data_IF_327090722718
#
_entry.id   IF_327090722718
#
_cell.length_a   1.000
_cell.length_b   1.000
_cell.length_c   1.000
_cell.angle_alpha   90.00
_cell.angle_beta   90.00
_cell.angle_gamma   90.00
#
_symmetry.space_group_name_H-M   'P 1'
#
loop_
_entity.id
_entity.type
_entity.pdbx_description
1 polymer ?
#
# COMPACT_ATOMS: atom_id res chain seq x y z
N UNK A 1 15.95 -9.90 -5.66
CA UNK A 1 15.03 -10.56 -4.90
C UNK A 1 15.40 -12.03 -4.17
N UNK A 2 15.36 -12.90 -3.64
CA UNK A 2 15.48 -14.03 -2.99
C UNK A 2 14.04 -14.37 -3.08
N UNK A 3 13.17 -15.63 -4.00
CA UNK A 3 12.25 -16.03 -3.73
C UNK A 3 11.93 -16.81 -2.87
N UNK A 4 11.03 -16.85 -1.58
CA UNK A 4 10.86 -17.29 -0.52
C UNK A 4 9.42 -18.40 -0.33
N UNK A 5 10.27 -19.73 0.10
CA UNK A 5 9.31 -20.53 0.39
C UNK A 5 7.11 -19.58 1.07
N UNK A 6 7.78 -18.86 1.73
CA UNK A 6 6.44 -18.96 2.01
C UNK A 6 5.37 -17.63 1.75
N UNK A 7 5.67 -17.05 0.41
CA UNK A 7 5.37 -16.10 -0.48
C UNK A 7 3.73 -17.00 -1.37
N UNK A 8 2.61 -16.12 -1.12
CA UNK A 8 1.16 -16.60 -1.01
C UNK A 8 1.09 -16.63 -2.33
N UNK A 9 2.09 -15.98 -3.82
CA UNK A 9 2.16 -15.79 -4.99
C UNK A 9 3.12 -16.74 -5.28
N UNK A 10 3.15 -17.11 -6.59
CA UNK A 10 4.14 -18.06 -7.69
C UNK A 10 5.24 -17.52 -7.73
N UNK A 11 6.40 -17.40 -8.27
CA UNK A 11 7.24 -16.75 -9.12
C UNK A 11 6.92 -16.08 -10.20
N UNK A 12 6.21 -17.10 -11.29
CA UNK A 12 5.48 -17.26 -12.45
C UNK A 12 4.65 -15.97 -12.26
N UNK A 13 3.64 -16.66 -11.96
CA UNK A 13 2.37 -15.08 -10.61
C UNK A 13 2.86 -13.94 -10.90
N UNK A 14 4.15 -14.03 -9.98
CA UNK A 14 4.88 -12.13 -9.43
C UNK A 14 5.40 -11.77 -10.68
N UNK A 15 6.12 -12.89 -11.38
CA UNK A 15 6.59 -12.03 -13.03
C UNK A 15 5.54 -11.72 -14.32
N UNK A 16 4.33 -12.02 -14.16
CA UNK A 16 2.77 -11.97 -14.55
C UNK A 16 2.54 -10.55 -14.27
N UNK A 17 2.54 -10.61 -12.41
CA UNK A 17 1.76 -9.17 -12.12
C UNK A 17 2.18 -7.89 -12.68
N UNK A 18 0.88 -7.05 -12.31
CA UNK A 18 1.21 -5.81 -12.76
C UNK A 18 1.91 -5.39 -11.55
N UNK A 19 2.63 -3.85 -11.98
CA UNK A 19 3.54 -2.82 -10.94
C UNK A 19 2.27 -3.18 -9.20
N UNK A 20 1.36 -2.48 -9.61
CA UNK A 20 0.65 -2.39 -7.63
C UNK A 20 0.71 -4.10 -7.39
N UNK A 21 0.58 -4.83 -8.09
CA UNK A 21 0.07 -6.29 -7.21
C UNK A 21 1.88 -6.67 -6.99
N UNK A 22 2.65 -6.02 -7.31
CA UNK A 22 4.48 -6.30 -7.49
C UNK A 22 4.75 -5.80 -6.13
N UNK A 23 4.57 -4.64 -6.10
CA UNK A 23 4.65 -3.46 -5.30
C UNK A 23 3.76 -4.14 -3.57
N UNK A 24 2.78 -4.35 -3.50
CA UNK A 24 1.83 -4.98 -2.56
C UNK A 24 2.51 -6.65 -2.38
N UNK A 25 2.63 -7.40 -3.02
CA UNK A 25 3.26 -8.63 -2.52
C UNK A 25 4.81 -8.60 -2.05
N UNK A 26 5.53 -7.83 -2.07
CA UNK A 26 6.99 -7.06 -1.66
C UNK A 26 6.28 -6.67 -0.36
N UNK A 27 5.62 -5.76 0.14
CA UNK A 27 5.21 -5.16 0.95
C UNK A 27 4.83 -6.11 2.22
N UNK A 28 3.88 -7.11 1.50
CA UNK A 28 3.47 -8.22 2.50
C UNK A 28 4.63 -8.85 2.91
N UNK A 29 5.60 -9.34 1.73
CA UNK A 29 6.67 -10.50 2.36
C UNK A 29 7.47 -9.13 2.98
N UNK A 30 8.51 -7.82 3.15
CA UNK A 30 8.90 -7.12 3.91
C UNK A 30 7.88 -7.50 5.49
N UNK A 31 6.80 -7.10 5.81
CA UNK A 31 5.99 -6.90 6.94
C UNK A 31 6.27 -8.31 7.68
N UNK A 32 6.16 -9.39 6.75
CA UNK A 32 6.10 -10.83 6.94
C UNK A 32 7.50 -11.18 8.10
N UNK A 33 8.45 -10.38 7.18
CA UNK A 33 10.05 -10.51 8.13
C UNK A 33 10.32 -9.40 9.10
N UNK A 34 9.13 -8.05 9.21
CA UNK A 34 9.53 -7.05 10.21
C UNK A 34 10.11 -6.35 9.52
N UNK A 35 10.70 -6.01 8.41
CA UNK A 35 11.42 -5.10 7.95
C UNK A 35 10.18 -3.63 7.64
N UNK A 36 10.11 -3.55 8.75
CA UNK A 36 9.10 -2.52 8.49
C UNK A 36 9.44 -0.88 7.65
N UNK A 37 10.58 -0.74 7.41
CA UNK A 37 11.44 0.45 6.84
C UNK A 37 11.27 -0.23 5.26
N UNK A 38 11.52 -1.02 4.94
CA UNK A 38 11.08 -1.55 3.06
C UNK A 38 9.70 -1.64 3.27
N UNK A 39 9.08 -2.09 4.32
CA UNK A 39 7.66 -1.77 4.49
C UNK A 39 7.00 -0.41 3.97
N UNK A 40 7.53 0.69 4.52
CA UNK A 40 6.90 1.88 4.74
C UNK A 40 7.47 2.79 3.19
N UNK A 41 8.88 1.88 2.84
CA UNK A 41 8.95 2.90 1.36
C UNK A 41 8.33 2.21 0.54
N UNK A 42 7.22 0.60 0.15
CA UNK A 42 6.85 0.09 -0.96
C UNK A 42 5.82 0.86 -0.62
N UNK A 43 4.99 1.29 0.47
CA UNK A 43 3.71 1.00 0.83
C UNK A 43 3.49 3.01 0.19
N UNK A 44 4.43 3.90 0.09
CA UNK A 44 4.12 5.02 -0.62
C UNK A 44 4.26 5.02 -1.63
N UNK A 45 4.68 4.17 -2.43
CA UNK A 45 4.27 3.83 -4.33
C UNK A 45 3.48 3.35 -4.64
N UNK A 46 2.67 2.87 -3.46
CA UNK A 46 1.60 1.52 -4.18
C UNK A 46 0.09 2.75 -4.19
N UNK A 47 -0.54 2.90 -5.79
CA UNK A 47 -1.61 3.74 -5.92
C UNK A 47 -2.83 3.09 -5.30
N UNK A 48 -3.33 3.48 -3.79
CA UNK A 48 -4.09 2.99 -2.51
C UNK A 48 -5.41 3.06 -3.57
N UNK A 49 -6.21 2.62 -3.53
CA UNK A 49 -7.90 2.57 -4.23
C UNK A 49 -8.59 3.46 -2.76
N UNK A 50 -9.48 4.57 -3.29
CA UNK A 50 -10.10 5.75 -2.72
C UNK A 50 -10.54 5.32 -2.13
N UNK A 51 -11.64 3.73 -1.59
CA UNK A 51 -12.14 3.31 -1.16
C UNK A 51 -11.45 3.05 -0.09
N UNK A 52 -10.49 2.24 0.30
CA UNK A 52 -9.54 2.26 1.31
C UNK A 52 -8.72 2.82 1.74
N UNK A 53 -8.40 4.26 0.92
CA UNK A 53 -8.32 5.48 1.87
C UNK A 53 -9.09 5.73 2.99
N UNK A 54 -10.44 5.96 2.28
CA UNK A 54 -11.26 6.34 3.14
C UNK A 54 -11.84 5.08 4.62
N UNK A 55 -11.84 4.01 4.10
CA UNK A 55 -11.51 2.84 5.72
C UNK A 55 -10.67 3.05 5.90
N UNK A 56 -9.51 3.58 6.05
CA UNK A 56 -7.83 3.73 6.69
C UNK A 56 -8.16 4.74 7.37
N UNK A 57 -8.76 6.18 6.64
CA UNK A 57 -9.04 7.15 7.40
C UNK A 57 -10.20 7.61 8.64
N UNK A 58 -11.52 6.17 8.33
CA UNK A 58 -12.16 5.75 9.29
C UNK A 58 -11.45 5.24 10.70
N UNK A 59 -10.86 4.35 10.03
CA UNK A 59 -10.49 3.59 11.22
C UNK A 59 -9.39 3.86 11.99
N UNK A 60 -8.28 4.75 11.21
CA UNK A 60 -6.97 5.25 12.17
C UNK A 60 -7.12 6.48 12.41
N UNK A 61 -7.80 7.38 11.71
CA UNK A 61 -7.67 9.05 11.75
C UNK A 61 -6.86 9.82 9.98
N UNK A 62 -7.30 10.71 10.12
CA UNK A 62 -6.50 11.54 8.59
C UNK A 62 -4.58 11.39 8.89
N UNK A 63 -4.41 12.05 10.05
CA UNK A 63 -3.21 12.05 11.13
C UNK A 63 -2.32 10.84 10.65
N UNK A 64 -2.97 9.53 10.48
CA UNK A 64 -2.26 8.57 10.11
C UNK A 64 -2.31 8.53 8.42
N UNK A 65 -2.78 8.85 7.96
CA UNK A 65 -2.48 9.08 6.08
C UNK A 65 -1.49 9.67 6.08
N UNK A 66 -1.10 11.00 6.54
CA UNK A 66 0.00 12.05 6.53
C UNK A 66 1.00 11.63 7.09
N UNK A 67 1.08 10.73 7.98
CA UNK A 67 2.46 10.26 8.61
C UNK A 67 3.08 8.58 7.97
N UNK A 68 2.10 7.88 7.32
CA UNK A 68 2.50 6.98 6.30
C UNK A 68 2.95 7.26 5.26
N UNK A 69 2.60 8.93 4.40
CA UNK A 69 2.78 9.69 3.27
C UNK A 69 2.57 8.94 2.33
N UNK A 70 1.18 8.25 1.94
CA UNK A 70 0.81 7.31 1.01
C UNK A 70 0.38 8.54 -0.18
N UNK A 71 0.26 7.77 -1.14
CA UNK A 71 -0.76 8.59 -1.88
C UNK A 71 -1.56 8.64 -2.22
N UNK A 72 -2.24 9.88 -1.91
CA UNK A 72 -3.92 10.15 -1.70
C UNK A 72 -4.35 10.54 -3.03
N UNK A 73 -4.02 10.27 -4.35
CA UNK A 73 -4.22 10.91 -5.31
C UNK A 73 -5.54 10.40 -5.88
N UNK A 74 -5.74 9.15 -5.98
CA UNK A 74 -7.54 8.82 -6.02
C UNK A 74 -8.48 9.08 -5.37
N UNK A 75 -7.84 9.29 -3.88
CA UNK A 75 -8.90 9.63 -2.74
C UNK A 75 -9.29 11.41 -3.06
N UNK A 76 -8.19 11.74 -3.81
CA UNK A 76 -8.65 13.32 -4.21
C UNK A 76 -9.86 13.64 -5.35
N UNK A 77 -9.00 12.58 -5.90
CA UNK A 77 -10.08 12.75 -7.22
C UNK A 77 -11.66 12.04 -6.98
N UNK A 78 -11.45 11.09 -5.97
CA UNK A 78 -13.02 10.98 -5.77
C UNK A 78 -13.98 11.88 -4.62
N UNK A 79 -13.32 12.34 -3.74
CA UNK A 79 -14.06 12.76 -2.74
C UNK A 79 -13.91 14.00 -2.20
N UNK A 80 -12.12 14.69 -3.26
CA UNK A 80 -11.66 16.05 -2.72
C UNK A 80 -10.92 16.23 -2.17
N UNK A 81 -10.12 17.79 -2.57
CA UNK A 81 -8.35 17.35 -1.83
C UNK A 81 -8.74 17.59 -0.62
N UNK A 82 -9.39 18.11 0.38
CA UNK A 82 -9.72 18.24 1.55
C UNK A 82 -10.35 16.72 1.73
N UNK A 83 -10.49 15.97 1.58
CA UNK A 83 -10.75 14.60 1.53
C UNK A 83 -10.40 14.59 3.32
N UNK A 84 -9.02 14.30 3.58
CA UNK A 84 -8.46 14.32 5.10
C UNK A 84 -9.22 15.24 6.00
N UNK A 85 -9.69 16.00 5.89
CA UNK A 85 -9.78 17.23 6.68
C UNK A 85 -11.81 17.44 7.15
N UNK A 86 -11.95 16.63 6.37
CA UNK A 86 -13.43 16.48 6.34
C UNK A 86 -14.38 15.06 7.22
#
# INVERSE_FOLDING_TARGET
>A
MAWTPDSYMTKEDYENADATSRLMHDLIMAQGRGDWATAGELLKQIDIPAEALMALKRTSGAERIRELGVKTATAEAKYGKDWLDR
#
